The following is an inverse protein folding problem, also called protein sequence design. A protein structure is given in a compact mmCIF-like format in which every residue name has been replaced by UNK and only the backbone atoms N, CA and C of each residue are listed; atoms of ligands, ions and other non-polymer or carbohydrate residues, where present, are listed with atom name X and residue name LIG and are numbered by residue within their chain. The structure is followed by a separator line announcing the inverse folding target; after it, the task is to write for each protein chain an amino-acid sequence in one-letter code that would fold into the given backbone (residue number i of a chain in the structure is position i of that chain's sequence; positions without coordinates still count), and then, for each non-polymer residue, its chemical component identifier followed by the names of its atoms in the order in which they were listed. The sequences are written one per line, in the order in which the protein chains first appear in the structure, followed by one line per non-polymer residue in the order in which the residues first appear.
data_IF_337930252107
#
_entry.id   IF_337930252107
#
_cell.length_a   1.000
_cell.length_b   1.000
_cell.length_c   1.000
_cell.angle_alpha   90.00
_cell.angle_beta   90.00
_cell.angle_gamma   90.00
#
_symmetry.space_group_name_H-M   'P 1'
#
loop_
_entity.id
_entity.type
_entity.pdbx_description
1 polymer ?
#
# COMPACT_ATOMS: atom_id res chain seq x y z
N UNK A 1 7.15 -110.15 5.22
CA UNK A 1 6.98 -109.42 6.98
C UNK A 1 7.78 -108.53 6.40
N UNK A 2 7.35 -107.35 5.88
CA UNK A 2 8.56 -105.89 5.91
C UNK A 2 7.55 -104.49 6.30
N UNK A 3 8.10 -104.28 7.31
CA UNK A 3 7.91 -102.96 8.21
C UNK A 3 7.88 -101.92 7.45
N UNK A 4 6.64 -101.02 6.97
CA UNK A 4 7.25 -99.83 6.41
C UNK A 4 6.99 -99.01 7.51
N UNK A 5 8.34 -98.21 7.91
CA UNK A 5 8.13 -96.99 8.79
C UNK A 5 7.89 -95.49 8.47
N UNK A 6 6.84 -95.52 8.38
CA UNK A 6 6.07 -93.45 7.98
C UNK A 6 7.04 -92.48 8.71
N UNK A 7 7.85 -92.00 8.16
CA UNK A 7 8.42 -90.73 8.15
C UNK A 7 7.61 -89.60 8.52
N UNK A 8 7.10 -88.61 9.22
CA UNK A 8 6.37 -87.33 8.72
C UNK A 8 7.16 -86.47 8.04
N UNK A 9 6.42 -85.17 7.51
CA UNK A 9 7.08 -84.63 6.93
C UNK A 9 7.85 -83.12 8.07
N UNK A 10 8.52 -82.85 8.62
CA UNK A 10 9.42 -81.40 8.94
C UNK A 10 8.35 -80.79 8.88
N UNK A 11 7.98 -79.49 9.92
CA UNK A 11 6.94 -78.87 10.43
C UNK A 11 7.17 -77.46 9.93
N UNK A 12 6.74 -76.56 8.89
CA UNK A 12 7.25 -75.52 8.09
C UNK A 12 7.49 -74.58 9.50
N UNK A 13 8.02 -73.96 9.04
CA UNK A 13 8.15 -72.31 10.10
C UNK A 13 7.21 -71.47 10.24
N UNK A 14 6.61 -71.18 11.48
CA UNK A 14 5.59 -70.32 11.34
C UNK A 14 6.39 -68.92 11.28
N UNK A 15 5.76 -68.04 10.25
CA UNK A 15 6.15 -66.73 9.92
C UNK A 15 5.46 -65.97 10.42
N UNK A 16 6.26 -65.45 11.79
CA UNK A 16 5.73 -63.99 12.32
C UNK A 16 4.95 -63.23 11.85
N UNK A 17 4.22 -62.82 11.64
CA UNK A 17 3.00 -61.62 10.85
C UNK A 17 3.55 -60.23 11.82
N UNK A 18 4.58 -59.91 11.50
CA UNK A 18 4.97 -58.35 11.79
C UNK A 18 3.56 -57.24 11.74
N UNK A 19 2.82 -57.43 10.95
CA UNK A 19 1.85 -56.42 10.41
C UNK A 19 0.94 -55.57 11.59
N UNK A 20 0.31 -56.40 12.39
CA UNK A 20 -0.26 -55.60 13.30
C UNK A 20 0.65 -54.22 13.89
N UNK A 21 2.12 -53.98 14.36
CA UNK A 21 3.00 -53.14 14.75
C UNK A 21 2.96 -52.01 13.32
N UNK A 22 2.77 -52.41 12.39
CA UNK A 22 2.93 -51.54 11.09
C UNK A 22 1.39 -51.27 11.01
N UNK A 23 0.58 -51.64 11.21
CA UNK A 23 -1.36 -51.06 10.86
C UNK A 23 -0.84 -49.89 12.24
N UNK A 24 -0.95 -50.17 13.21
CA UNK A 24 -0.63 -49.55 14.37
C UNK A 24 0.16 -48.45 14.27
N UNK A 25 1.70 -48.25 13.80
CA UNK A 25 2.32 -47.26 13.20
C UNK A 25 1.71 -46.54 12.29
N UNK A 26 1.21 -46.92 11.26
CA UNK A 26 0.34 -45.98 10.19
C UNK A 26 -0.72 -45.23 10.52
N UNK A 27 -1.82 -46.04 11.40
CA UNK A 27 -2.69 -45.62 11.96
C UNK A 27 -2.45 -44.22 12.83
N UNK A 28 -1.42 -44.74 14.08
CA UNK A 28 -0.91 -43.36 14.89
C UNK A 28 -0.37 -42.23 14.04
N UNK A 29 0.16 -42.37 12.82
CA UNK A 29 0.80 -41.31 11.92
C UNK A 29 -0.63 -40.33 11.34
N UNK A 30 -1.74 -41.16 11.05
CA UNK A 30 -2.77 -40.96 10.27
C UNK A 30 -3.39 -39.78 11.55
N UNK A 31 -3.45 -40.43 12.64
CA UNK A 31 -3.97 -40.13 13.82
C UNK A 31 -3.82 -38.62 14.32
N UNK A 32 -2.47 -38.74 13.99
CA UNK A 32 -1.34 -37.40 14.21
C UNK A 32 -1.40 -36.38 13.39
N UNK A 33 -1.65 -36.73 12.10
CA UNK A 33 -1.89 -36.28 11.35
C UNK A 33 -3.49 -35.15 10.99
N UNK A 34 -4.31 -35.84 11.65
CA UNK A 34 -5.89 -35.81 11.56
C UNK A 34 -5.65 -35.00 12.95
N UNK A 35 -4.86 -34.85 13.94
CA UNK A 35 -5.14 -34.10 15.05
C UNK A 35 -4.28 -33.21 15.10
N UNK A 36 -3.05 -32.82 14.52
CA UNK A 36 -2.42 -31.84 13.54
C UNK A 36 -3.78 -30.79 12.64
N UNK A 37 -4.19 -31.40 11.87
CA UNK A 37 -4.89 -30.48 10.93
C UNK A 37 -6.11 -30.04 11.33
N UNK A 38 -6.88 -31.00 12.25
CA UNK A 38 -7.72 -30.38 13.22
C UNK A 38 -7.36 -29.26 14.29
N UNK A 39 -6.51 -29.16 14.77
CA UNK A 39 -5.52 -27.92 15.44
C UNK A 39 -5.32 -26.75 14.58
N UNK A 40 -4.96 -27.34 13.24
CA UNK A 40 -4.72 -26.19 12.37
C UNK A 40 -6.03 -25.48 11.88
N UNK A 41 -6.88 -26.12 11.60
CA UNK A 41 -8.30 -25.97 11.36
C UNK A 41 -9.14 -25.36 12.52
N UNK A 42 -9.24 -25.72 13.75
CA UNK A 42 -9.61 -24.97 14.99
C UNK A 42 -8.72 -23.81 15.11
N UNK A 43 -7.35 -23.40 14.90
CA UNK A 43 -6.63 -22.77 14.87
C UNK A 43 -7.10 -21.50 13.43
N UNK A 44 -7.47 -21.68 12.67
CA UNK A 44 -7.86 -21.24 11.65
C UNK A 44 -9.17 -20.91 11.57
N UNK A 45 -10.39 -21.46 12.50
CA UNK A 45 -11.92 -21.75 12.83
C UNK A 45 -11.89 -20.12 14.16
N UNK A 46 -10.94 -20.41 15.23
CA UNK A 46 -11.43 -20.14 16.52
C UNK A 46 -10.67 -18.39 15.91
N UNK A 47 -9.17 -18.33 15.18
CA UNK A 47 -8.99 -17.24 14.34
C UNK A 47 -10.05 -16.63 13.18
N UNK A 48 -11.04 -17.34 12.77
CA UNK A 48 -11.90 -16.91 11.73
C UNK A 48 -13.10 -16.61 12.24
N UNK A 49 -13.57 -16.56 13.56
CA UNK A 49 -13.67 -15.16 13.74
C UNK A 49 -13.30 -13.58 13.77
N UNK A 50 -13.42 -13.24 12.63
CA UNK A 50 -12.61 -11.99 12.06
C UNK A 50 -10.78 -12.07 12.03
N UNK A 51 -10.54 -12.45 10.95
CA UNK A 51 -9.12 -11.19 11.23
C UNK A 51 -9.64 -10.12 10.41
N UNK A 52 -10.63 -9.40 11.68
CA UNK A 52 -10.32 -7.97 11.93
C UNK A 52 -8.34 -7.77 11.62
N UNK A 53 -8.10 -7.40 10.92
CA UNK A 53 -6.97 -6.59 11.10
C UNK A 53 -6.87 -5.95 12.03
N UNK A 54 -6.22 -6.57 13.08
CA UNK A 54 -6.33 -5.66 14.47
C UNK A 54 -5.45 -4.16 13.81
N UNK A 55 -6.43 -3.35 14.69
CA UNK A 55 -6.01 -1.88 14.20
C UNK A 55 -4.62 -2.70 14.70
N UNK A 56 -3.89 -2.44 13.59
CA UNK A 56 -2.45 -3.03 13.93
C UNK A 56 -1.20 -1.89 15.41
N UNK A 57 -1.77 -2.09 16.28
CA UNK A 57 -0.38 -0.85 17.35
C UNK A 57 1.16 -0.49 16.77
N UNK A 58 1.05 0.23 16.09
CA UNK A 58 2.29 0.44 15.78
C UNK A 58 3.50 0.42 17.31
N UNK A 59 4.68 -0.25 16.56
CA UNK A 59 5.69 -0.54 17.65
C UNK A 59 6.48 1.14 17.56
N UNK A 60 6.79 1.30 19.02
CA UNK A 60 7.65 3.13 18.44
C UNK A 60 8.89 2.38 18.80
N UNK A 61 9.69 2.70 17.66
CA UNK A 61 11.17 2.83 17.89
C UNK A 61 12.01 3.85 17.94
N UNK A 62 12.84 4.66 19.05
CA UNK A 62 13.60 5.36 19.39
C UNK A 62 14.60 5.96 18.22
N UNK A 63 14.09 7.27 17.90
CA UNK A 63 15.36 8.09 16.94
C UNK A 63 16.00 8.70 17.75
N UNK A 64 15.65 9.96 18.50
CA UNK A 64 16.61 10.89 19.09
C UNK A 64 15.91 11.67 20.25
N UNK A 65 16.57 12.34 20.91
CA UNK A 65 15.97 13.46 21.92
C UNK A 65 15.91 12.70 23.64
N UNK A 66 16.18 13.72 24.49
CA UNK A 66 15.87 12.90 25.48
C UNK A 66 14.90 13.54 26.57
N UNK A 67 13.95 14.68 25.68
CA UNK A 67 13.10 15.52 26.42
C UNK A 67 11.92 14.35 27.34
N UNK A 68 10.65 14.68 27.67
CA UNK A 68 9.66 14.24 27.95
C UNK A 68 8.68 14.85 27.04
N UNK A 69 8.36 15.37 26.36
CA UNK A 69 7.59 15.78 24.88
C UNK A 69 8.17 14.84 24.17
N UNK A 70 7.26 14.48 23.29
CA UNK A 70 7.15 13.16 22.30
C UNK A 70 6.79 13.97 20.87
N UNK A 71 7.98 13.65 20.05
CA UNK A 71 7.13 14.06 18.11
C UNK A 71 7.22 12.17 17.53
N UNK A 72 6.06 12.33 17.50
CA UNK A 72 5.35 11.32 16.56
C UNK A 72 6.25 11.36 14.93
N UNK A 73 6.79 10.18 14.59
CA UNK A 73 7.32 10.29 12.97
C UNK A 73 6.58 9.02 12.31
N UNK A 74 5.60 9.37 11.41
CA UNK A 74 4.39 8.74 10.96
C UNK A 74 5.22 8.33 9.51
N UNK A 75 5.63 7.53 9.32
CA UNK A 75 6.38 7.17 8.02
C UNK A 75 4.43 6.90 6.52
N UNK A 76 5.00 7.30 5.46
CA UNK A 76 3.96 7.28 4.48
C UNK A 76 5.00 7.00 3.38
N UNK A 77 4.86 5.70 3.07
CA UNK A 77 5.75 4.97 2.16
C UNK A 77 5.19 4.31 1.18
N UNK A 78 5.19 4.47 -0.24
CA UNK A 78 5.09 3.43 -1.58
C UNK A 78 3.73 4.41 -1.96
N UNK A 79 3.21 3.46 -2.59
CA UNK A 79 2.21 3.91 -3.50
C UNK A 79 0.84 3.77 -2.50
N UNK A 80 -0.46 4.75 -2.67
CA UNK A 80 -1.90 5.45 -2.05
C UNK A 80 -2.72 4.20 -2.15
N UNK A 81 -3.13 3.17 -1.70
CA UNK A 81 -3.72 2.21 -1.98
C UNK A 81 -5.69 2.23 -0.76
N UNK A 82 -6.08 1.59 -1.76
CA UNK A 82 -7.66 1.52 -0.90
C UNK A 82 -7.23 0.75 0.09
N UNK A 83 -7.55 0.66 1.20
CA UNK A 83 -7.97 -0.62 2.24
C UNK A 83 -7.70 -2.10 2.43
N UNK A 84 -8.81 -2.22 1.08
CA UNK A 84 -9.09 -3.52 0.69
C UNK A 84 -8.22 -4.30 -0.47
N UNK A 85 -7.06 -3.62 -1.37
CA UNK A 85 -6.28 -3.74 -1.77
C UNK A 85 -5.19 -4.59 -1.16
N UNK A 86 -4.65 -6.20 -1.77
CA UNK A 86 -3.41 -6.13 -1.64
C UNK A 86 -2.43 -5.65 -1.80
N UNK A 87 -1.26 -5.65 -0.93
CA UNK A 87 0.17 -4.95 -1.79
C UNK A 87 0.41 -6.24 -3.02
N UNK A 88 0.50 -5.94 -4.36
CA UNK A 88 1.51 -6.57 -5.09
C UNK A 88 2.42 -6.64 -4.91
N UNK A 89 3.20 -7.55 -4.96
CA UNK A 89 4.89 -7.89 -5.45
C UNK A 89 6.08 -7.14 -4.07
N UNK A 90 5.06 -6.86 -2.95
CA UNK A 90 5.83 -6.57 -1.85
C UNK A 90 6.12 -5.24 -1.74
N UNK A 91 5.95 -4.06 -2.42
CA UNK A 91 6.34 -2.68 -2.40
C UNK A 91 5.63 -2.15 -1.47
N UNK A 92 6.17 -1.62 -0.94
CA UNK A 92 5.98 -0.48 0.19
C UNK A 92 4.71 -0.24 0.05
N UNK A 93 3.48 0.12 0.35
CA UNK A 93 2.21 0.65 0.38
C UNK A 93 1.50 1.36 1.18
N UNK A 94 0.94 2.41 1.60
CA UNK A 94 0.27 3.08 2.50
C UNK A 94 -1.79 3.28 2.20
N UNK A 95 -1.80 2.85 3.34
CA UNK A 95 -3.82 3.00 3.11
C UNK A 95 -4.14 3.99 4.04
N UNK A 96 -5.54 4.28 3.78
CA UNK A 96 -6.38 5.71 4.71
C UNK A 96 -6.40 4.92 6.29
N UNK A 97 -6.47 3.35 6.42
CA UNK A 97 -7.07 3.20 7.74
C UNK A 97 -5.64 2.69 8.80
N UNK A 98 -4.51 2.40 7.75
CA UNK A 98 -3.00 2.40 8.01
C UNK A 98 -2.55 3.85 8.93
N UNK A 99 -2.91 5.31 8.25
CA UNK A 99 -2.16 6.09 8.42
C UNK A 99 -3.80 6.68 9.66
N UNK A 100 -4.80 6.56 9.37
CA UNK A 100 -6.07 6.53 10.84
C UNK A 100 -5.27 6.20 11.92
N UNK A 101 -5.28 4.56 11.83
CA UNK A 101 -4.66 3.75 13.08
C UNK A 101 -3.39 4.40 13.41
N UNK A 102 -2.65 5.07 12.82
CA UNK A 102 -0.96 5.52 13.84
C UNK A 102 -1.72 6.96 13.59
N UNK A 103 -2.53 7.63 13.78
CA UNK A 103 -2.56 9.28 13.98
C UNK A 103 -3.79 8.88 14.99
N UNK A 104 -4.92 7.81 15.48
CA UNK A 104 -5.24 7.55 16.56
C UNK A 104 -3.95 7.38 18.00
N UNK A 105 -3.44 6.30 17.53
CA UNK A 105 -2.15 5.81 18.49
C UNK A 105 -1.45 7.53 19.04
N UNK A 106 -1.25 8.33 17.75
CA UNK A 106 0.03 9.53 18.23
C UNK A 106 -1.31 10.64 19.16
N UNK A 107 -2.97 10.32 18.93
CA UNK A 107 -3.81 10.73 19.78
C UNK A 107 -3.88 11.02 20.93
N UNK A 108 -3.83 9.18 21.07
CA UNK A 108 -4.29 9.17 22.60
C UNK A 108 -3.09 9.06 23.54
N UNK A 109 -1.87 9.46 22.74
CA UNK A 109 -0.63 9.35 23.74
C UNK A 109 -0.11 11.08 24.37
N UNK A 110 -0.67 11.02 25.50
CA UNK A 110 -0.84 12.53 26.24
C UNK A 110 0.69 12.86 26.30
N UNK A 111 1.80 12.42 25.75
CA UNK A 111 3.19 12.62 25.66
C UNK A 111 3.04 13.26 24.68
N UNK A 112 2.86 12.63 23.40
CA UNK A 112 3.11 12.96 22.14
C UNK A 112 2.29 14.62 21.76
N UNK A 113 3.42 15.38 21.07
CA UNK A 113 2.90 17.20 21.25
C UNK A 113 2.78 17.26 19.94
N UNK A 114 3.52 16.52 19.41
CA UNK A 114 3.29 17.00 16.85
C UNK A 114 3.48 15.69 16.93
N UNK A 115 3.10 15.52 15.59
CA UNK A 115 3.46 14.51 14.29
C UNK A 115 4.35 14.88 13.70
N UNK A 116 5.18 14.04 12.85
CA UNK A 116 5.33 14.40 11.44
C UNK A 116 5.76 13.40 10.06
N UNK A 117 4.83 13.50 9.52
CA UNK A 117 4.57 12.74 8.67
C UNK A 117 5.78 12.46 7.68
N UNK A 118 5.95 11.58 7.53
CA UNK A 118 7.59 11.39 6.59
C UNK A 118 7.23 10.97 5.36
N UNK A 119 6.92 11.60 4.51
CA UNK A 119 6.36 11.06 2.81
C UNK A 119 7.36 10.97 2.04
N UNK A 120 7.12 9.22 1.50
CA UNK A 120 8.06 9.09 0.45
C UNK A 120 6.92 7.84 -0.25
N UNK A 121 6.63 9.07 -1.02
CA UNK A 121 5.30 8.17 -2.41
C UNK A 121 4.78 9.24 -3.37
N UNK A 122 4.79 8.49 -4.46
CA UNK A 122 4.46 8.89 -5.87
C UNK A 122 3.18 9.29 -5.54
N UNK A 123 2.48 9.28 -4.76
CA UNK A 123 1.02 8.98 -5.18
C UNK A 123 -0.15 7.61 -4.89
N UNK A 124 -0.96 7.51 -5.48
CA UNK A 124 -2.36 6.95 -6.01
C UNK A 124 -3.31 7.34 -6.22
N UNK A 125 -4.07 6.51 -5.74
CA UNK A 125 -5.34 6.35 -5.94
C UNK A 125 -6.01 8.12 -5.34
N UNK A 126 -7.05 8.24 -6.31
CA UNK A 126 -7.89 9.52 -5.94
C UNK A 126 -8.33 9.83 -4.61
N UNK A 127 -9.35 8.24 -4.54
CA UNK A 127 -9.80 8.48 -3.24
C UNK A 127 -9.70 8.01 -2.03
N UNK A 128 -8.39 7.05 -2.28
CA UNK A 128 -7.59 6.67 -0.76
C UNK A 128 -7.02 8.45 -0.31
N UNK A 129 -6.50 9.05 -1.40
CA UNK A 129 -5.70 10.58 -0.90
C UNK A 129 -6.11 10.60 0.03
N UNK A 130 -7.85 11.51 -0.84
CA UNK A 130 -8.69 12.18 -0.04
C UNK A 130 -9.30 11.58 1.15
N UNK A 131 -9.07 10.49 1.66
CA UNK A 131 -9.39 9.89 2.12
C UNK A 131 -8.27 10.26 3.53
N UNK A 132 -7.13 10.08 2.91
CA UNK A 132 -5.96 10.29 4.32
C UNK A 132 -5.44 11.78 4.63
N UNK A 133 -6.04 12.17 3.51
CA UNK A 133 -6.24 13.88 3.87
C UNK A 133 -7.26 14.24 4.96
N UNK A 134 -8.72 13.79 4.15
CA UNK A 134 -9.55 13.78 5.69
C UNK A 134 -9.00 13.57 7.29
N UNK A 135 -8.50 12.52 6.64
CA UNK A 135 -7.89 11.63 8.48
C UNK A 135 -6.97 12.62 9.39
N UNK A 136 -5.85 13.32 8.42
CA UNK A 136 -4.93 14.64 8.92
C UNK A 136 -5.63 15.38 9.44
N UNK A 137 -6.78 15.93 8.50
CA UNK A 137 -7.38 17.23 9.01
C UNK A 137 -8.65 16.98 10.21
N UNK A 138 -8.77 15.80 10.59
CA UNK A 138 -9.79 15.49 11.80
C UNK A 138 -8.75 15.56 12.71
N UNK A 139 -7.72 14.38 12.22
CA UNK A 139 -7.21 14.43 13.68
C UNK A 139 -6.37 15.72 14.44
N UNK A 140 -6.01 16.55 13.39
CA UNK A 140 -5.81 18.01 13.68
C UNK A 140 -6.82 19.05 14.71
N UNK A 141 -7.81 18.40 14.31
CA UNK A 141 -9.09 19.37 14.85
C UNK A 141 -9.55 18.60 16.66
N UNK A 142 -9.75 16.81 16.38
CA UNK A 142 -9.73 16.87 17.64
C UNK A 142 -8.91 16.49 18.69
N UNK A 143 -7.38 16.46 18.10
CA UNK A 143 -6.11 16.80 19.21
C UNK A 143 -5.56 17.77 19.25
N UNK A 144 -6.10 18.57 18.33
CA UNK A 144 -4.99 19.99 18.72
C UNK A 144 -3.51 19.93 18.29
N UNK A 145 -3.12 18.94 17.76
CA UNK A 145 -1.60 18.87 18.07
C UNK A 145 -1.31 19.04 16.60
N UNK A 146 -0.38 19.62 16.01
CA UNK A 146 0.27 20.19 15.07
C UNK A 146 0.83 19.08 13.86
N UNK A 147 0.88 18.94 12.84
CA UNK A 147 0.81 17.87 10.84
C UNK A 147 2.36 18.95 11.01
N UNK A 148 3.48 18.16 10.63
CA UNK A 148 4.35 18.67 9.78
C UNK A 148 4.34 17.67 8.91
N UNK A 149 4.52 18.03 7.74
CA UNK A 149 5.09 16.85 6.51
C UNK A 149 6.51 17.15 6.35
N UNK A 150 7.39 15.86 6.48
CA UNK A 150 8.95 15.64 5.90
C UNK A 150 8.72 15.13 4.51
N UNK A 151 8.95 16.20 3.52
CA UNK A 151 8.73 15.04 1.96
C UNK A 151 10.34 14.18 2.17
N UNK A 152 10.44 13.14 1.95
CA UNK A 152 11.66 11.99 1.56
C UNK A 152 12.29 12.48 -0.08
N UNK A 153 12.53 11.35 -0.52
CA UNK A 153 13.21 11.03 -2.09
C UNK A 153 11.74 11.83 -3.28
N UNK A 154 10.63 11.13 -2.70
CA UNK A 154 9.54 11.45 -3.61
C UNK A 154 7.90 11.91 -2.80
N UNK A 155 7.60 12.77 -2.99
CA UNK A 155 5.95 13.20 -2.28
C UNK A 155 5.19 13.92 -3.47
N UNK A 156 4.96 13.40 -4.64
CA UNK A 156 4.07 13.46 -5.61
C UNK A 156 2.86 13.20 -5.68
N UNK A 157 1.86 14.25 -6.43
CA UNK A 157 0.90 13.88 -7.08
C UNK A 157 -0.04 13.65 -5.57
N UNK A 158 -0.65 12.07 -5.74
CA UNK A 158 -1.51 11.80 -4.24
C UNK A 158 -0.73 12.13 -3.17
N UNK A 159 0.04 11.95 -2.96
CA UNK A 159 1.51 12.03 -2.08
C UNK A 159 1.53 13.55 -1.86
N UNK A 160 1.79 14.68 -2.70
CA UNK A 160 1.55 15.97 -2.55
C UNK A 160 0.01 16.42 -1.58
N UNK A 161 -1.01 15.48 -2.84
CA UNK A 161 -2.56 15.91 -1.99
C UNK A 161 -2.57 15.67 -0.58
N UNK A 162 -2.18 14.86 -0.29
CA UNK A 162 -2.24 14.48 1.69
C UNK A 162 -0.85 15.90 2.24
N UNK A 163 -0.10 16.35 1.69
CA UNK A 163 0.55 17.27 2.37
C UNK A 163 0.02 18.62 2.82
N UNK A 164 -1.30 18.93 1.93
CA UNK A 164 -1.85 20.10 1.67
C UNK A 164 -2.24 20.04 3.45
N UNK A 165 -2.72 19.32 3.83
CA UNK A 165 -3.63 19.35 4.84
C UNK A 165 -2.71 19.15 6.34
N UNK A 166 -1.76 19.47 6.41
CA UNK A 166 -0.62 19.69 7.72
C UNK A 166 -0.12 21.51 7.43
N UNK A 167 -0.05 21.39 8.95
CA UNK A 167 0.65 22.84 9.42
C UNK A 167 1.58 23.78 8.44
N UNK A 168 2.41 22.67 8.13
CA UNK A 168 3.74 22.77 7.34
C UNK A 168 4.32 21.93 6.23
N UNK A 169 5.06 22.19 5.69
CA UNK A 169 5.52 21.43 4.58
C UNK A 169 7.77 21.39 4.67
N UNK A 170 7.89 20.62 4.57
CA UNK A 170 9.61 20.51 4.98
C UNK A 170 10.39 19.50 3.57
N UNK A 171 10.82 19.85 2.81
CA UNK A 171 11.65 18.95 1.69
C UNK A 171 12.72 19.15 1.72
N UNK A 172 13.16 17.70 1.34
CA UNK A 172 14.78 18.16 0.62
C UNK A 172 15.22 19.04 -0.81
N UNK A 173 15.91 19.21 -0.78
CA UNK A 173 16.69 20.24 -1.87
C UNK A 173 16.17 19.70 -3.17
N UNK A 174 16.66 18.12 -3.16
CA UNK A 174 16.30 17.16 -4.19
C UNK A 174 15.33 16.03 -4.40
N UNK A 175 14.49 16.07 -3.22
CA UNK A 175 12.87 15.84 -3.32
C UNK A 175 12.30 16.09 -4.79
N UNK A 176 11.83 14.89 -5.38
CA UNK A 176 10.82 14.90 -6.06
C UNK A 176 9.32 14.95 -6.20
N UNK A 177 8.69 16.21 -6.30
CA UNK A 177 7.63 16.60 -5.72
C UNK A 177 6.14 17.15 -7.26
N UNK A 178 5.05 17.81 -6.59
CA UNK A 178 4.06 18.04 -8.09
C UNK A 178 3.65 17.08 -8.79
N UNK A 179 3.90 16.56 -10.05
CA UNK A 179 2.97 15.70 -10.63
C UNK A 179 1.08 16.48 -10.38
N UNK A 180 1.21 17.44 -9.74
CA UNK A 180 -0.44 18.12 -9.80
C UNK A 180 -1.37 17.97 -11.04
N UNK A 181 -2.30 16.53 -10.60
CA UNK A 181 -3.12 16.68 -12.27
C UNK A 181 -4.07 15.02 -11.60
N UNK A 182 -4.60 13.96 -12.27
CA UNK A 182 -5.34 13.47 -12.63
C UNK A 182 -5.15 12.14 -13.85
N UNK A 183 -5.01 11.28 -14.15
CA UNK A 183 -5.18 10.75 -14.79
C UNK A 183 -5.70 9.25 -14.78
N UNK A 184 -6.89 8.81 -15.60
CA UNK A 184 -7.67 7.62 -15.67
C UNK A 184 -6.55 6.16 -16.99
N UNK A 185 -5.65 5.69 -16.55
CA UNK A 185 -4.81 4.90 -17.75
C UNK A 185 -6.06 3.87 -17.93
N UNK A 186 -6.02 3.51 -19.37
CA UNK A 186 -6.51 2.50 -20.29
C UNK A 186 -5.66 1.97 -20.82
N UNK A 187 -5.37 0.60 -20.93
CA UNK A 187 -4.82 -0.34 -22.19
C UNK A 187 -5.65 -0.45 -22.65
N UNK A 188 -5.24 -0.21 -24.33
CA UNK A 188 -5.57 -0.78 -25.34
C UNK A 188 -4.53 -2.12 -26.29
N UNK A 189 -5.23 -3.15 -26.11
CA UNK A 189 -4.61 -3.82 -26.93
C UNK A 189 -5.47 -4.68 -28.65
N UNK A 190 -6.38 -4.20 -28.68
CA UNK A 190 -7.50 -4.21 -29.80
C UNK A 190 -6.69 -4.94 -31.41
N UNK A 191 -5.68 -4.01 -31.11
CA UNK A 191 -4.71 -4.63 -33.20
C UNK A 191 -4.07 -5.67 -32.53
N UNK A 192 -3.43 -6.07 -31.55
CA UNK A 192 -2.83 -7.00 -31.03
C UNK A 192 -3.79 -8.54 -31.06
N UNK A 193 -4.95 -8.36 -30.40
CA UNK A 193 -6.37 -9.17 -30.20
C UNK A 193 -6.68 -9.57 -31.69
N UNK A 194 -6.85 -8.86 -32.26
CA UNK A 194 -7.28 -8.95 -33.61
C UNK A 194 -6.38 -10.17 -34.86
N UNK A 195 -4.92 -9.79 -34.63
CA UNK A 195 -4.14 -10.15 -35.14
C UNK A 195 -3.73 -11.86 -34.99
N UNK A 196 -4.24 -12.10 -33.30
CA UNK A 196 -4.33 -13.50 -32.26
C UNK A 196 -5.59 -14.11 -33.02
N UNK A 197 -6.30 -13.39 -33.49
CA UNK A 197 -7.84 -13.79 -33.77
C UNK A 197 -8.38 -13.89 -32.16
N UNK A 198 -8.33 -13.30 -31.48
CA UNK A 198 -9.23 -13.04 -30.05
C UNK A 198 -10.57 -11.75 -29.91
N UNK A 199 -11.42 -12.89 -29.99
CA UNK A 199 -12.91 -11.46 -29.72
C UNK A 199 -13.76 -11.95 -28.80
N UNK A 200 -13.72 -10.59 -27.75
CA UNK A 200 -14.77 -10.86 -26.76
C UNK A 200 -15.88 -10.02 -27.24
N UNK A 201 -17.46 -10.86 -26.84
CA UNK A 201 -18.73 -10.81 -27.37
C UNK A 201 -19.33 -10.29 -25.64
N UNK A 202 -19.96 -9.36 -25.67
CA UNK A 202 -20.68 -8.62 -24.95
C UNK A 202 -22.40 -8.76 -25.25
N UNK A 203 -23.03 -9.48 -24.32
CA UNK A 203 -24.90 -9.31 -24.29
C UNK A 203 -24.58 -8.16 -22.97
N UNK A 204 -25.20 -6.99 -23.24
CA UNK A 204 -25.05 -5.45 -21.84
C UNK A 204 -26.28 -4.91 -22.25
N UNK A 205 -26.82 -4.66 -21.01
CA UNK A 205 -28.16 -4.26 -20.66
C UNK A 205 -27.69 -2.40 -20.82
N UNK A 206 -26.85 -1.87 -21.61
CA UNK A 206 -26.76 -0.11 -22.08
C UNK A 206 -25.34 0.04 -22.78
N UNK A 207 -25.35 0.72 -23.64
CA UNK A 207 -24.31 1.02 -24.26
C UNK A 207 -22.77 1.36 -23.32
N UNK A 208 -22.55 2.14 -22.31
CA UNK A 208 -21.37 2.52 -21.52
C UNK A 208 -21.04 1.32 -20.93
N UNK A 209 -21.95 -0.30 -20.59
CA UNK A 209 -21.23 -0.96 -19.90
C UNK A 209 -20.19 -1.52 -19.90
N UNK A 210 -19.08 -1.16 -21.20
CA UNK A 210 -18.64 -1.95 -21.45
C UNK A 210 -17.11 -1.30 -22.00
N UNK A 211 -17.58 0.59 -21.27
CA UNK A 211 -16.37 1.45 -21.85
C UNK A 211 -15.07 1.20 -21.03
N UNK A 212 -14.12 1.55 -21.54
CA UNK A 212 -12.52 1.05 -20.86
C UNK A 212 -12.27 -0.13 -21.40
N UNK A 213 -13.17 -1.50 -22.17
CA UNK A 213 -12.77 -2.51 -22.41
C UNK A 213 -11.36 -2.49 -23.53
N UNK A 214 -10.22 -3.20 -23.05
CA UNK A 214 -9.01 -3.51 -23.62
C UNK A 214 -8.89 -4.46 -25.14
N UNK A 215 -10.10 -4.14 -25.04
CA UNK A 215 -10.17 -5.40 -26.28
C UNK A 215 -11.02 -4.44 -27.78
N UNK A 216 -10.82 -3.05 -27.53
CA UNK A 216 -11.46 -2.44 -28.52
C UNK A 216 -11.05 -0.97 -27.91
N UNK A 217 -11.50 -0.02 -29.23
CA UNK A 217 -11.02 1.40 -29.07
C UNK A 217 -12.11 1.91 -28.51
N UNK A 218 -11.63 2.59 -27.80
CA UNK A 218 -12.42 3.85 -26.77
C UNK A 218 -13.42 4.64 -27.92
N UNK A 219 -14.78 4.81 -27.62
CA UNK A 219 -15.40 5.91 -28.44
C UNK A 219 -15.31 7.40 -28.01
N UNK A 220 -15.38 7.98 -28.77
CA UNK A 220 -15.34 9.34 -28.61
C UNK A 220 -16.31 9.80 -27.66
N UNK A 221 -17.52 9.40 -27.41
CA UNK A 221 -18.24 9.58 -26.39
C UNK A 221 -17.87 8.33 -25.04
N UNK A 222 -17.13 7.93 -24.92
CA UNK A 222 -16.68 7.47 -23.86
C UNK A 222 -15.61 8.40 -23.34
N UNK A 223 -14.81 8.29 -24.11
CA UNK A 223 -13.26 9.33 -23.97
C UNK A 223 -14.21 10.35 -23.14
N UNK A 224 -15.21 11.49 -23.42
CA UNK A 224 -16.05 12.29 -22.95
C UNK A 224 -16.37 12.24 -21.85
N UNK A 225 -16.87 11.16 -21.00
CA UNK A 225 -17.49 10.50 -19.89
C UNK A 225 -15.85 10.13 -18.77
N UNK A 226 -15.18 9.61 -19.33
CA UNK A 226 -14.08 9.71 -18.58
C UNK A 226 -12.92 10.99 -18.24
N UNK A 227 -13.35 11.42 -19.62
CA UNK A 227 -12.50 13.23 -18.82
C UNK A 227 -13.26 14.01 -18.41
N UNK A 228 -14.61 14.10 -18.32
CA UNK A 228 -15.64 14.65 -17.50
C UNK A 228 -15.62 13.75 -15.78
N UNK A 229 -14.96 12.86 -15.28
CA UNK A 229 -14.56 12.18 -14.46
C UNK A 229 -13.38 13.31 -13.94
N UNK A 230 -11.90 13.09 -14.95
CA UNK A 230 -10.59 13.96 -15.19
C UNK A 230 -10.73 15.04 -14.54
N UNK A 231 -11.57 15.64 -14.96
CA UNK A 231 -12.17 17.02 -14.66
C UNK A 231 -12.66 16.97 -13.22
N UNK A 232 -13.97 16.56 -12.88
CA UNK A 232 -13.80 16.71 -11.60
C UNK A 232 -13.14 16.32 -10.48
N UNK A 233 -12.10 15.11 -10.48
CA UNK A 233 -11.25 15.02 -9.66
C UNK A 233 -9.84 16.19 -9.76
N UNK A 234 -9.97 16.51 -10.81
CA UNK A 234 -8.88 17.77 -11.11
C UNK A 234 -9.20 19.44 -10.26
N UNK A 235 -10.52 19.16 -10.49
CA UNK A 235 -11.05 20.52 -9.54
C UNK A 235 -10.85 20.56 -8.16
N UNK A 236 -10.81 19.58 -7.66
CA UNK A 236 -10.89 19.06 -5.99
C UNK A 236 -9.60 19.05 -5.55
N UNK A 237 -8.57 18.63 -6.76
CA UNK A 237 -7.30 18.61 -6.57
C UNK A 237 -6.83 20.09 -6.65
N UNK A 238 -7.20 21.03 -7.76
CA UNK A 238 -7.00 22.68 -7.18
C UNK A 238 -7.48 23.37 -6.29
N UNK A 239 -8.80 22.94 -5.89
CA UNK A 239 -9.04 23.42 -4.30
C UNK A 239 -8.66 23.22 -3.05
N UNK A 240 -8.21 21.81 -2.90
CA UNK A 240 -7.47 21.09 -1.99
C UNK A 240 -5.85 21.81 -1.79
N UNK A 241 -5.09 22.19 -3.10
CA UNK A 241 -4.19 23.18 -3.07
C UNK A 241 -4.44 24.38 -2.59
N UNK A 242 -5.35 24.96 -2.93
CA UNK A 242 -5.39 26.82 -2.78
C UNK A 242 -5.97 26.36 -1.41
N UNK A 243 -6.87 25.77 -0.60
CA UNK A 243 -6.80 25.81 0.54
C UNK A 243 -5.69 25.27 1.76
N UNK A 244 -5.11 24.60 1.24
CA UNK A 244 -4.09 23.88 2.23
C UNK A 244 -2.35 25.22 1.99
N UNK A 245 -2.36 25.59 0.68
CA UNK A 245 -1.26 26.50 0.38
C UNK A 245 -1.43 28.37 0.51
N UNK A 246 -2.99 28.75 0.93
CA UNK A 246 -3.68 29.69 0.89
C UNK A 246 -2.87 30.73 -1.00
N UNK A 247 -3.30 29.52 -1.64
CA UNK A 247 -2.82 29.96 -3.17
C UNK A 247 -4.05 30.14 -3.95
N UNK A 248 -4.09 31.58 -4.90
CA UNK A 248 -5.33 31.88 -5.75
C UNK A 248 -5.71 30.44 -6.75
N UNK A 249 -6.81 29.83 -7.01
CA UNK A 249 -6.90 28.78 -7.99
C UNK A 249 -5.89 29.01 -9.22
N UNK A 250 -6.34 30.23 -9.49
CA UNK A 250 -5.77 30.69 -10.81
C UNK A 250 -4.30 30.50 -11.16
N UNK A 251 -3.53 30.72 -9.98
CA UNK A 251 -2.13 30.74 -9.61
C UNK A 251 -1.76 28.70 -9.52
N UNK A 252 -2.77 28.13 -8.78
CA UNK A 252 -2.50 26.58 -8.66
C UNK A 252 -3.03 26.11 -10.17
N UNK A 253 -3.56 26.41 -10.43
CA UNK A 253 -4.07 25.93 -12.18
C UNK A 253 -2.75 26.26 -12.89
N UNK A 254 -1.96 27.14 -12.80
CA UNK A 254 -1.09 27.24 -13.78
C UNK A 254 0.34 26.77 -13.11
N UNK A 255 0.48 25.80 -12.11
CA UNK A 255 1.30 24.94 -11.81
C UNK A 255 1.06 23.40 -11.80
N UNK A 256 -0.15 23.46 -12.00
CA UNK A 256 -1.29 22.07 -11.67
C UNK A 256 -1.83 21.26 -13.51
N UNK A 257 -0.61 21.15 -14.04
CA UNK A 257 -0.37 20.76 -15.38
C UNK A 257 0.15 19.15 -15.27
N UNK A 258 0.47 18.94 -14.56
CA UNK A 258 1.11 17.63 -14.38
C UNK A 258 2.70 17.16 -14.26
N UNK A 259 3.07 18.35 -14.56
CA UNK A 259 4.88 18.20 -14.06
C UNK A 259 5.36 17.86 -12.87
N UNK A 260 6.34 17.90 -12.67
CA UNK A 260 7.10 17.24 -11.58
C UNK A 260 8.22 19.01 -10.94
N UNK A 261 8.11 18.91 -10.01
CA UNK A 261 9.22 19.89 -9.40
C UNK A 261 10.09 19.32 -8.42
N UNK A 262 11.18 20.00 -8.28
CA UNK A 262 12.55 19.74 -7.29
C UNK A 262 11.91 20.42 -5.98
N UNK A 263 12.52 19.71 -4.86
CA UNK A 263 12.27 20.94 -3.67
C UNK A 263 12.20 22.36 -3.47
N UNK A 264 13.57 22.79 -4.09
CA UNK A 264 13.90 23.86 -4.74
C UNK A 264 13.04 24.81 -5.15
N UNK A 265 12.54 24.15 -6.43
CA UNK A 265 11.69 24.51 -7.63
C UNK A 265 9.99 24.50 -6.35
N UNK A 266 9.81 23.71 -5.44
CA UNK A 266 8.25 23.55 -5.03
C UNK A 266 8.56 25.31 -4.06
N UNK A 267 9.65 25.18 -3.07
CA UNK A 267 9.64 26.36 -2.07
C UNK A 267 9.53 27.90 -2.98
N UNK A 268 10.07 28.09 -4.38
CA UNK A 268 10.03 29.24 -4.58
C UNK A 268 8.62 29.40 -5.61
N UNK A 269 7.66 28.46 -5.42
CA UNK A 269 6.52 28.43 -5.74
C UNK A 269 5.93 28.43 -5.17
N UNK A 270 5.56 28.83 -3.80
CA UNK A 270 4.83 28.80 -2.09
C UNK A 270 4.23 26.63 -2.13
N UNK A 271 4.74 26.40 -2.66
CA UNK A 271 3.99 24.55 -2.56
C UNK A 271 4.85 23.73 -1.51
N UNK A 272 5.97 24.54 -0.86
CA UNK A 272 6.53 23.80 0.41
C UNK A 272 7.04 25.12 1.24
N UNK A 273 7.09 25.13 2.40
CA UNK A 273 7.14 26.27 3.15
C UNK A 273 8.79 26.70 3.27
N UNK A 274 9.79 25.18 3.62
CA UNK A 274 10.94 25.18 3.82
C UNK A 274 12.22 24.06 3.66
N UNK A 275 13.02 24.45 3.00
CA UNK A 275 13.77 23.29 2.35
C UNK A 275 14.80 22.97 3.89
N UNK A 276 14.91 21.67 3.98
CA UNK A 276 15.19 20.87 5.05
C UNK A 276 14.99 19.23 5.64
N UNK A 277 15.32 18.25 6.16
CA UNK A 277 15.20 16.84 6.19
C UNK A 277 14.44 16.69 7.41
N UNK A 278 14.49 15.58 7.59
CA UNK A 278 13.63 15.18 9.01
C UNK A 278 13.71 16.01 10.53
N UNK A 279 15.65 15.48 10.50
CA UNK A 279 15.52 16.81 11.78
C UNK A 279 14.73 18.54 12.01
N UNK A 280 15.09 18.98 10.53
CA UNK A 280 14.73 20.46 10.65
C UNK A 280 12.36 20.72 10.58
N UNK A 281 12.32 19.42 9.94
CA UNK A 281 10.52 18.85 9.64
C UNK A 281 10.20 18.87 11.87
N UNK A 282 10.96 18.48 12.49
CA UNK A 282 11.07 17.63 13.46
C UNK A 282 11.31 19.18 14.59
N UNK A 283 12.01 19.93 13.89
CA UNK A 283 11.88 21.31 14.76
C UNK A 283 10.90 22.29 14.36
N UNK A 284 10.53 22.22 13.01
CA UNK A 284 9.39 22.97 12.56
C UNK A 284 8.12 22.29 13.46
N UNK A 285 8.41 21.01 13.77
CA UNK A 285 6.76 20.64 14.40
C UNK A 285 6.90 20.61 16.12
N UNK A 286 8.05 20.52 16.88
CA UNK A 286 8.53 21.10 18.30
C UNK A 286 7.75 22.65 18.14
N UNK A 287 8.81 23.37 17.52
CA UNK A 287 8.34 25.08 17.40
C UNK A 287 6.38 25.32 17.56
N UNK A 288 6.19 24.28 16.52
CA UNK A 288 4.54 24.26 16.18
C UNK A 288 3.63 24.23 17.74
N UNK A 289 4.23 23.12 18.27
CA UNK A 289 3.39 22.82 19.54
C UNK A 289 3.94 23.46 20.75
N UNK A 290 5.03 24.36 20.77
CA UNK A 290 5.63 24.73 21.91
C UNK A 290 6.44 24.40 22.65
N UNK A 291 6.68 23.04 22.04
CA UNK A 291 7.59 21.77 23.18
C UNK A 291 9.02 22.25 23.77
N UNK A 292 9.79 21.15 24.37
CA UNK A 292 11.06 21.40 24.96
C UNK A 292 12.02 21.32 23.89
N UNK A 293 13.04 21.78 24.18
CA UNK A 293 14.15 22.22 23.20
C UNK A 293 14.81 20.81 22.48
N UNK A 294 14.83 19.76 23.45
CA UNK A 294 15.32 18.67 23.05
C UNK A 294 14.01 17.60 23.13
N UNK A 295 12.88 17.43 22.62
CA UNK A 295 12.16 16.53 22.43
C UNK A 295 12.21 14.75 21.88
N UNK A 296 11.67 13.63 23.02
CA UNK A 296 12.01 12.59 22.35
C UNK A 296 11.37 12.26 21.03
N UNK A 297 12.05 11.28 20.19
CA UNK A 297 11.32 11.42 18.79
C UNK A 297 11.52 9.83 18.35
N UNK A 298 10.11 9.56 18.13
CA UNK A 298 9.83 8.06 17.69
C UNK A 298 9.49 8.06 16.55
N UNK A 299 9.84 6.70 16.20
CA UNK A 299 9.15 6.28 14.86
C UNK A 299 8.07 5.54 15.09
N UNK A 300 7.46 5.51 14.14
CA UNK A 300 5.87 4.04 13.92
C UNK A 300 6.42 3.74 12.94
N UNK A 301 6.83 2.23 13.80
CA UNK A 301 6.78 0.69 12.69
C UNK A 301 5.51 -0.15 12.84
N UNK A 302 5.18 -0.11 11.91
CA UNK A 302 4.48 -1.29 11.37
C UNK A 302 4.89 -2.64 11.83
N UNK A 303 4.78 -3.76 12.71
CA UNK A 303 4.75 -5.09 12.73
C UNK A 303 4.34 -6.01 11.66
N UNK A 304 4.93 -6.60 10.99
CA UNK A 304 4.55 -7.39 10.34
C UNK A 304 4.16 -9.06 10.84
N UNK A 305 2.81 -8.86 10.59
CA UNK A 305 1.34 -9.55 11.31
C UNK A 305 2.44 -11.23 10.76
N UNK A 306 1.81 -11.86 11.66
CA UNK A 306 2.82 -13.56 11.75
C UNK A 306 1.66 -13.71 10.18
N UNK A 307 0.52 -13.48 9.58
CA UNK A 307 0.18 -14.05 8.28
C UNK A 307 1.16 -13.38 7.51
N UNK A 308 2.05 -12.50 7.26
CA UNK A 308 2.62 -12.08 6.24
C UNK A 308 4.01 -12.50 6.30
N UNK A 309 4.37 -13.28 7.73
CA UNK A 309 5.78 -14.03 7.53
C UNK A 309 5.54 -15.25 6.95
N UNK A 310 4.37 -15.74 7.01
CA UNK A 310 4.31 -16.95 6.50
C UNK A 310 4.04 -16.68 5.22
N UNK A 311 2.80 -16.05 4.38
CA UNK A 311 2.98 -15.67 3.16
C UNK A 311 4.39 -15.54 2.35
N UNK A 312 5.13 -14.88 2.73
CA UNK A 312 6.47 -14.69 2.47
C UNK A 312 7.22 -15.27 2.25
N UNK A 313 7.17 -16.98 3.15
CA UNK A 313 7.80 -17.65 2.79
C UNK A 313 7.44 -18.96 1.99
N UNK A 314 6.08 -18.94 1.44
CA UNK A 314 5.54 -19.71 0.99
C UNK A 314 5.10 -19.29 -1.05
N UNK A 315 4.96 -17.82 -0.96
CA UNK A 315 4.26 -17.55 -2.50
C UNK A 315 5.58 -17.96 -3.43
N UNK A 316 5.49 -18.07 -4.76
CA UNK A 316 6.68 -18.01 -5.59
C UNK A 316 6.40 -16.87 -6.04
N UNK A 317 8.33 -16.49 -6.65
CA UNK A 317 8.18 -14.55 -6.63
C UNK A 317 7.19 -14.64 -8.12
N UNK A 318 6.45 -13.66 -8.11
CA UNK A 318 6.00 -13.18 -9.55
C UNK A 318 6.55 -13.66 -10.93
N UNK A 319 6.15 -13.70 -12.11
CA UNK A 319 7.13 -13.41 -13.20
C UNK A 319 7.76 -12.48 -13.73
N UNK A 320 8.87 -11.90 -14.02
CA UNK A 320 9.43 -10.75 -14.37
C UNK A 320 8.51 -9.41 -14.69
N UNK A 321 7.67 -9.68 -15.95
CA UNK A 321 6.80 -9.16 -16.51
C UNK A 321 6.10 -8.33 -15.55
N UNK A 322 5.04 -9.56 -14.80
CA UNK A 322 4.15 -8.53 -13.26
C UNK A 322 5.04 -7.91 -12.36
N UNK A 323 6.15 -8.33 -12.59
CA UNK A 323 7.10 -7.17 -11.54
C UNK A 323 7.35 -6.13 -11.93
N UNK A 324 7.81 -6.04 -13.61
CA UNK A 324 8.14 -4.90 -14.08
C UNK A 324 6.51 -4.18 -14.12
N UNK A 325 5.28 -4.34 -14.71
CA UNK A 325 4.21 -3.58 -14.66
C UNK A 325 3.76 -2.82 -13.41
N UNK A 326 3.86 -3.88 -11.68
CA UNK A 326 3.54 -3.65 -10.59
C UNK A 326 4.56 -2.65 -10.12
N UNK A 327 5.95 -2.34 -10.46
CA UNK A 327 7.27 -1.40 -10.22
C UNK A 327 6.64 0.13 -10.75
N UNK A 328 5.87 0.21 -11.82
CA UNK A 328 5.36 1.45 -12.53
C UNK A 328 4.06 1.74 -11.76
N UNK A 329 3.69 1.21 -10.91
CA UNK A 329 2.57 2.01 -10.19
C UNK A 329 1.12 2.15 -10.63
N UNK A 330 1.31 1.49 -12.18
CA UNK A 330 0.01 2.10 -13.18
C UNK A 330 -0.70 1.14 -12.73
N UNK A 331 -2.22 0.87 -12.54
CA UNK A 331 -2.95 0.36 -12.13
C UNK A 331 -4.00 0.84 -13.59
N UNK A 332 -4.12 -0.41 -14.45
CA UNK A 332 -5.01 0.22 -15.62
C UNK A 332 -6.30 -0.53 -15.68
N UNK A 333 -7.21 -0.56 -14.63
CA UNK A 333 -8.39 -0.45 -14.02
C UNK A 333 -9.67 0.54 -14.51
N UNK A 334 -9.05 1.67 -14.92
CA UNK A 334 -9.91 2.65 -15.30
C UNK A 334 -10.52 3.59 -13.53
N UNK A 335 -9.53 3.66 -13.01
CA UNK A 335 -10.40 4.20 -11.65
C UNK A 335 -9.15 5.27 -11.79
N UNK A 336 -9.75 6.70 -11.32
CA UNK A 336 -8.80 7.72 -11.37
C UNK A 336 -7.82 7.72 -9.99
N UNK A 337 -6.57 8.30 -10.38
CA UNK A 337 -5.30 8.05 -10.04
C UNK A 337 -4.79 9.68 -9.88
N UNK A 338 -4.29 9.68 -8.44
CA UNK A 338 -2.83 10.76 -8.57
C UNK A 338 -1.79 10.06 -8.11
N UNK A 339 -1.26 9.74 -9.01
CA UNK A 339 0.26 8.90 -9.09
C UNK A 339 1.38 9.74 -10.04
N UNK A 340 2.55 9.61 -9.60
CA UNK A 340 3.49 10.12 -10.40
C UNK A 340 4.02 8.54 -10.88
N UNK A 341 4.22 8.87 -11.67
CA UNK A 341 5.01 7.58 -13.06
C UNK A 341 5.91 7.99 -13.62
N UNK A 342 7.25 7.98 -13.06
CA UNK A 342 8.38 7.50 -13.66
C UNK A 342 8.50 7.48 -15.02
N UNK A 343 8.70 8.57 -15.85
CA UNK A 343 9.05 7.74 -17.37
C UNK A 343 10.00 7.38 -17.38
N UNK A 344 9.90 5.77 -17.35
CA UNK A 344 10.62 4.73 -17.04
C UNK A 344 10.27 3.52 -17.75
N UNK A 345 10.10 3.01 -19.04
CA UNK A 345 10.07 1.76 -20.04
C UNK A 345 10.22 2.45 -21.40
N UNK A 346 11.33 3.26 -21.60
CA UNK A 346 11.74 2.92 -22.96
C UNK A 346 12.58 1.90 -22.92
N UNK A 347 12.16 0.69 -22.56
CA UNK A 347 13.22 -0.56 -22.77
C UNK A 347 12.71 -0.89 -24.45
N UNK A 348 14.50 -0.87 -24.83
CA UNK A 348 14.84 -1.12 -26.26
C UNK A 348 13.75 -2.37 -26.98
N UNK A 349 12.97 -2.08 -27.45
CA UNK A 349 11.56 -3.22 -27.84
C UNK A 349 12.03 -2.98 -29.29
N UNK A 350 13.07 -2.24 -30.04
CA UNK A 350 13.37 -2.22 -30.87
C UNK A 350 15.18 -3.25 -31.41
N UNK A 351 15.27 -4.24 -31.28
CA UNK A 351 15.98 -5.03 -31.56
C UNK A 351 15.52 -6.19 -31.99
#
# INVERSE_FOLDING_TARGET
MTEQTSTAPPAAPRRRRRWPWVVGIVGGLVLLGALVLAAVLIALSVGGGGFSSSSGSFTEEYVSGEGTDRVAVIPVDGTILSDNSSPEDGLPTTTPRGLESALDQAADDASVGAVVLRVNSPGGGVTPSAEMHRNILDFKAESEKPVVISMADTAASGGYYIATAADSIVAERTTLTGSLGVYIGLLNVSEAADDFGVAQNYIRSGEFKTMGDPLRELSPEEADIFQSIVDEDYEEFVNVISEGRDLPEDEVRDLADGRVYSGLQAEELNLVDRIGGLEDAVEVARDNADLEDDPTVVRYVQEPGLGSLLTSRFLPEPPEVAQLLSASGVQFNGTPQYLYVPGAIRSDLNR
#
